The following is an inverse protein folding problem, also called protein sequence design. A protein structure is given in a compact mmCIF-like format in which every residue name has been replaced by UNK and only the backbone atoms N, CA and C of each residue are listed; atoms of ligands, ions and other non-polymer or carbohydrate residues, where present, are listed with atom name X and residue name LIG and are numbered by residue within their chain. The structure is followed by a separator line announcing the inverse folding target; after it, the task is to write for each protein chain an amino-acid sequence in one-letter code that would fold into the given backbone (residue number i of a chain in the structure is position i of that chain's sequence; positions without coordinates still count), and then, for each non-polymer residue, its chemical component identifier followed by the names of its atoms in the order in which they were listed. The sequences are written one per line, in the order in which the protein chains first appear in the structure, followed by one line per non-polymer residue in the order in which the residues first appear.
data_IF_380002883992
#
_entry.id   IF_380002883992
#
_cell.length_a   1.000
_cell.length_b   1.000
_cell.length_c   1.000
_cell.angle_alpha   90.00
_cell.angle_beta   90.00
_cell.angle_gamma   90.00
#
_symmetry.space_group_name_H-M   'P 1'
#
loop_
_entity.id
_entity.type
_entity.pdbx_description
1 polymer ?
#
# COMPACT_ATOMS: atom_id res chain seq x y z
N UNK A 1 -5.52 18.28 10.34
CA UNK A 1 -4.45 17.32 10.08
C UNK A 1 -3.68 17.55 9.08
N UNK A 2 -2.54 16.84 8.99
CA UNK A 2 -1.41 16.96 7.89
C UNK A 2 -2.06 16.45 6.29
N UNK A 3 -2.24 17.13 5.45
CA UNK A 3 -2.52 16.59 3.75
C UNK A 3 -1.33 15.94 3.60
N UNK A 4 -2.10 14.79 2.45
CA UNK A 4 -1.29 13.81 1.84
C UNK A 4 -0.87 14.78 0.75
N UNK A 5 0.86 14.64 0.84
CA UNK A 5 1.82 15.30 -0.18
C UNK A 5 2.11 14.16 -0.99
N UNK A 6 2.10 14.47 -2.62
CA UNK A 6 2.57 14.14 -4.00
C UNK A 6 3.50 15.03 -4.65
N UNK A 7 4.69 14.16 -4.51
CA UNK A 7 5.87 14.54 -5.34
C UNK A 7 6.74 13.40 -6.23
N UNK A 8 7.20 13.95 -7.63
CA UNK A 8 8.18 13.18 -8.18
C UNK A 8 9.62 13.22 -7.25
N UNK A 9 10.25 12.30 -7.40
CA UNK A 9 11.47 11.95 -7.12
C UNK A 9 12.35 12.57 -7.80
N UNK A 10 13.56 13.07 -7.17
CA UNK A 10 14.68 13.77 -7.59
C UNK A 10 15.22 12.92 -9.37
N UNK A 11 14.79 11.71 -9.18
CA UNK A 11 15.09 11.22 -10.92
C UNK A 11 13.93 10.96 -11.79
N UNK A 12 13.02 12.04 -11.85
CA UNK A 12 11.83 11.96 -12.42
C UNK A 12 10.99 10.76 -12.89
N UNK A 13 11.31 9.65 -12.37
CA UNK A 13 10.86 8.25 -12.49
C UNK A 13 9.70 8.17 -11.44
N UNK A 14 10.06 8.41 -10.43
CA UNK A 14 9.28 7.85 -9.16
C UNK A 14 8.38 8.78 -9.04
N UNK A 15 7.59 8.07 -8.14
CA UNK A 15 6.49 9.08 -7.52
C UNK A 15 6.71 9.02 -5.94
N UNK A 16 6.66 10.38 -5.05
CA UNK A 16 6.27 9.77 -3.49
C UNK A 16 5.28 10.78 -3.18
N UNK A 17 4.33 9.36 -2.45
CA UNK A 17 3.35 9.82 -1.71
C UNK A 17 3.46 9.65 -0.08
N UNK A 18 3.63 10.66 1.06
CA UNK A 18 3.27 10.17 2.06
C UNK A 18 2.34 11.26 2.97
N UNK A 19 2.16 10.41 3.90
CA UNK A 19 0.48 11.59 4.64
C UNK A 19 0.68 10.97 6.05
N UNK A 20 0.89 11.24 7.15
CA UNK A 20 1.07 10.90 8.05
C UNK A 20 2.33 9.95 7.98
N UNK A 21 2.19 8.80 8.88
CA UNK A 21 3.28 7.76 8.88
C UNK A 21 3.51 6.67 7.68
N UNK A 22 2.25 7.56 6.97
CA UNK A 22 2.17 6.58 5.55
C UNK A 22 3.47 6.97 4.53
N UNK A 23 4.24 6.72 3.97
CA UNK A 23 5.21 6.61 3.08
C UNK A 23 5.40 5.72 1.68
N UNK A 24 4.97 5.77 0.47
CA UNK A 24 5.07 5.29 -0.47
C UNK A 24 5.86 5.39 -1.22
N UNK A 25 6.73 5.23 -2.55
CA UNK A 25 7.66 5.04 -3.80
C UNK A 25 6.92 4.14 -4.29
N UNK A 26 6.63 5.13 -5.24
CA UNK A 26 6.20 4.37 -6.92
C UNK A 26 6.31 4.43 -8.31
N UNK A 27 6.17 3.28 -8.31
CA UNK A 27 7.07 3.29 -10.12
C UNK A 27 6.29 2.51 -11.06
N UNK A 28 6.06 2.73 -12.23
CA UNK A 28 5.16 2.50 -13.70
C UNK A 28 5.74 2.09 -14.85
N UNK A 29 5.65 1.49 -15.68
CA UNK A 29 6.74 1.45 -16.82
C UNK A 29 5.60 1.41 -17.54
N UNK A 30 4.80 2.48 -18.63
CA UNK A 30 4.12 2.40 -19.22
C UNK A 30 2.57 3.02 -18.75
N UNK A 31 2.07 3.84 -19.53
CA UNK A 31 0.62 4.83 -18.94
C UNK A 31 0.85 5.62 -17.33
N UNK A 32 2.35 5.96 -17.25
CA UNK A 32 2.84 6.43 -16.00
C UNK A 32 1.94 7.27 -15.25
N UNK A 33 1.88 8.61 -15.89
CA UNK A 33 0.98 9.40 -15.55
C UNK A 33 -0.28 9.12 -15.01
N UNK A 34 -0.95 8.17 -15.85
CA UNK A 34 -2.39 7.61 -15.35
C UNK A 34 -2.21 7.16 -14.25
N UNK A 35 -1.39 6.45 -14.06
CA UNK A 35 -1.42 5.22 -12.55
C UNK A 35 -1.17 5.99 -11.41
N UNK A 36 -0.04 7.26 -12.00
CA UNK A 36 0.40 8.10 -10.79
C UNK A 36 -0.26 9.18 -10.34
N UNK A 37 -1.37 9.50 -11.22
CA UNK A 37 -2.62 10.12 -10.58
C UNK A 37 -3.49 9.69 -9.63
N UNK A 38 -4.07 8.28 -10.56
CA UNK A 38 -4.51 6.98 -9.84
C UNK A 38 -4.25 7.19 -8.33
N UNK A 39 -3.19 6.88 -8.42
CA UNK A 39 -2.46 6.33 -6.68
C UNK A 39 -2.73 7.85 -6.15
N UNK A 40 -2.66 8.79 -6.60
CA UNK A 40 -2.38 10.01 -6.06
C UNK A 40 -4.04 9.99 -5.31
N UNK A 41 -4.88 10.32 -6.54
CA UNK A 41 -5.95 10.52 -5.82
C UNK A 41 -6.48 9.25 -4.57
N UNK A 42 -6.55 7.91 -4.74
CA UNK A 42 -6.56 6.60 -4.04
C UNK A 42 -5.91 7.25 -2.64
N UNK A 43 -4.64 7.42 -2.28
CA UNK A 43 -3.75 8.22 -0.98
C UNK A 43 -4.56 8.83 -0.26
N UNK A 44 -5.25 9.77 -1.05
CA UNK A 44 -5.71 11.20 -0.22
C UNK A 44 -6.61 10.09 0.69
N UNK A 45 -7.46 9.66 0.84
CA UNK A 45 -8.25 9.18 1.60
C UNK A 45 -7.98 7.35 2.63
N UNK A 46 -6.77 7.39 2.41
CA UNK A 46 -6.00 6.50 3.22
C UNK A 46 -6.09 6.05 4.30
N UNK A 47 -5.70 7.31 4.97
CA UNK A 47 -5.40 7.60 6.35
C UNK A 47 -6.26 7.99 7.34
N UNK A 48 -7.65 8.15 6.72
CA UNK A 48 -9.08 8.67 7.30
C UNK A 48 -9.49 6.83 7.41
N UNK A 49 -9.31 6.73 6.49
CA UNK A 49 -10.17 5.02 6.35
C UNK A 49 -9.25 4.25 7.48
N UNK A 50 -8.22 3.88 7.63
CA UNK A 50 -7.24 3.16 8.51
C UNK A 50 -7.48 4.18 10.08
N UNK A 51 -7.69 5.47 10.14
CA UNK A 51 -8.13 6.01 11.82
C UNK A 51 -9.40 5.75 11.79
N UNK A 52 -10.85 5.71 11.11
CA UNK A 52 -11.51 5.58 11.52
C UNK A 52 -12.10 3.61 12.22
N UNK A 53 -11.17 3.16 11.64
CA UNK A 53 -11.29 1.43 11.95
C UNK A 53 -10.07 1.01 13.30
N UNK A 54 -9.24 2.08 13.20
CA UNK A 54 -7.87 1.88 14.30
C UNK A 54 -7.98 1.20 15.45
N UNK A 55 -9.26 1.74 16.39
CA UNK A 55 -9.59 0.95 17.51
C UNK A 55 -9.81 -0.73 17.41
N UNK A 56 -10.32 -1.36 16.68
CA UNK A 56 -10.66 -2.61 15.86
C UNK A 56 -9.53 -3.39 15.28
N UNK A 57 -8.85 -2.51 14.46
CA UNK A 57 -7.30 -3.14 14.19
C UNK A 57 -6.20 -3.14 14.62
N UNK A 58 -6.39 -2.43 16.11
CA UNK A 58 -5.35 -2.63 17.11
C UNK A 58 -5.82 -3.95 18.18
N UNK A 59 -7.02 -4.57 17.71
CA UNK A 59 -7.27 -5.94 18.72
C UNK A 59 -7.22 -6.85 17.97
N UNK A 60 -6.64 -7.95 18.80
CA UNK A 60 -6.13 -9.69 18.21
C UNK A 60 -7.76 -10.33 17.46
N UNK A 61 -8.80 -9.52 18.74
CA UNK A 61 -10.14 -10.59 18.14
C UNK A 61 -10.81 -10.09 16.42
N UNK A 62 -11.31 -10.66 16.11
CA UNK A 62 -12.17 -10.01 14.71
C UNK A 62 -13.11 -9.27 15.34
N UNK A 63 -13.37 -8.07 14.43
CA UNK A 63 -14.13 -7.30 14.97
C UNK A 63 -15.00 -7.00 13.43
N UNK A 64 -16.09 -6.16 13.20
CA UNK A 64 -16.60 -5.79 12.50
C UNK A 64 -15.86 -4.66 11.66
N UNK A 65 -15.28 -4.23 10.31
CA UNK A 65 -15.08 -3.33 9.89
C UNK A 65 -15.56 -3.71 7.91
N UNK A 66 -15.94 -2.04 7.87
CA UNK A 66 -16.68 -1.82 6.46
C UNK A 66 -15.31 -1.15 5.45
N UNK A 67 -14.11 -0.94 6.40
CA UNK A 67 -13.11 -0.01 5.11
C UNK A 67 -12.43 -1.54 4.27
N UNK A 68 -12.26 -1.54 3.15
CA UNK A 68 -11.87 -2.18 2.22
C UNK A 68 -10.29 -2.42 2.97
N UNK A 69 -9.41 -1.58 3.12
CA UNK A 69 -8.35 -1.95 3.65
C UNK A 69 -8.12 -2.48 5.24
N UNK A 70 -9.14 -2.31 6.02
CA UNK A 70 -9.02 -2.92 6.75
C UNK A 70 -9.57 -4.70 7.24
N UNK A 71 -10.18 -4.58 5.71
CA UNK A 71 -10.88 -5.80 5.73
C UNK A 71 -9.62 -6.91 4.82
N UNK A 72 -9.02 -6.17 4.21
CA UNK A 72 -7.82 -6.98 3.65
C UNK A 72 -6.38 -7.23 5.03
N UNK A 73 -6.66 -6.76 5.60
CA UNK A 73 -5.85 -6.86 6.64
C UNK A 73 -5.88 -7.58 7.79
N UNK A 74 -7.44 -7.41 8.02
CA UNK A 74 -7.93 -8.99 9.03
C UNK A 74 -7.50 -9.79 8.48
N UNK A 75 -8.25 -10.06 6.79
CA UNK A 75 -8.08 -11.36 5.97
C UNK A 75 -6.44 -11.90 6.17
N UNK A 76 -5.51 -11.11 5.65
CA UNK A 76 -4.33 -11.05 5.80
C UNK A 76 -3.79 -11.57 7.11
N UNK A 77 -4.08 -11.11 8.33
CA UNK A 77 -3.64 -11.71 9.77
C UNK A 77 -4.83 -12.91 10.02
N UNK A 78 -5.79 -13.27 9.73
CA UNK A 78 -6.74 -14.46 10.05
C UNK A 78 -5.80 -15.84 10.11
N UNK A 79 -4.76 -16.37 9.28
CA UNK A 79 -4.01 -17.79 9.38
C UNK A 79 -3.05 -17.62 10.53
N UNK A 80 -2.94 -16.11 11.35
CA UNK A 80 -1.99 -16.04 12.10
C UNK A 80 -2.47 -15.93 13.84
N UNK A 81 -3.79 -15.59 13.58
CA UNK A 81 -4.62 -15.29 15.14
C UNK A 81 -3.93 -16.33 16.09
N UNK A 82 -3.77 -17.35 16.13
CA UNK A 82 -3.44 -18.41 16.96
C UNK A 82 -1.86 -18.28 17.52
N UNK A 83 -0.83 -17.43 16.62
CA UNK A 83 0.55 -18.09 16.53
C UNK A 83 0.87 -16.58 17.93
N UNK A 84 -0.11 -16.67 19.01
CA UNK A 84 1.01 -15.43 19.60
C UNK A 84 -0.31 -14.02 18.97
N UNK A 85 0.13 -13.06 19.88
CA UNK A 85 -0.71 -11.62 19.98
C UNK A 85 -0.22 -11.24 18.48
N UNK A 86 -0.30 -11.23 17.97
CA UNK A 86 -0.76 -10.78 16.05
C UNK A 86 -2.33 -9.80 16.33
N UNK A 87 -2.21 -8.41 15.39
CA UNK A 87 -3.39 -7.77 15.63
C UNK A 87 -3.00 -7.29 13.66
N UNK A 88 -4.54 -6.80 13.45
CA UNK A 88 -4.93 -6.27 11.70
C UNK A 88 -3.47 -5.24 11.27
N UNK A 89 -2.80 -4.54 12.22
CA UNK A 89 -1.96 -3.29 12.37
C UNK A 89 -0.88 -4.04 11.79
N UNK A 90 -0.92 -5.57 11.79
CA UNK A 90 0.79 -6.27 11.31
C UNK A 90 0.57 -6.09 9.73
N UNK A 91 -0.09 -5.81 9.07
CA UNK A 91 -0.40 -5.95 7.72
C UNK A 91 -0.83 -4.92 7.02
N UNK A 92 -0.60 -3.67 7.98
CA UNK A 92 -1.26 -2.43 7.40
C UNK A 92 0.15 -1.99 5.99
N UNK A 93 1.26 -2.14 6.08
CA UNK A 93 1.67 -1.52 4.82
C UNK A 93 1.92 -1.72 3.46
N UNK A 94 1.82 -3.64 3.80
CA UNK A 94 1.67 -4.08 2.75
C UNK A 94 0.41 -3.76 1.96
N UNK A 95 -1.28 -3.73 2.96
CA UNK A 95 -2.57 -3.33 2.69
C UNK A 95 -2.75 -2.34 1.79
N UNK A 96 -1.77 -0.98 2.26
CA UNK A 96 -1.83 -0.22 1.71
C UNK A 96 -1.44 0.02 0.44
N UNK A 97 -0.26 -0.80 0.24
CA UNK A 97 0.74 -0.82 -0.88
C UNK A 97 -0.04 -1.70 -2.10
N UNK A 98 -0.97 -2.72 -1.68
CA UNK A 98 -1.61 -3.45 -2.10
C UNK A 98 -2.56 -2.77 -3.26
N UNK A 99 -3.23 -2.28 -2.14
CA UNK A 99 -4.50 -0.84 -2.38
C UNK A 99 -4.81 0.37 -3.52
N UNK A 100 -3.32 0.79 -2.66
CA UNK A 100 -2.95 1.84 -3.74
C UNK A 100 -2.72 1.44 -5.36
N UNK A 101 -1.74 0.29 -5.43
CA UNK A 101 -1.42 -0.35 -7.12
C UNK A 101 -2.70 -1.19 -7.33
N UNK A 102 -3.92 -1.41 -6.70
CA UNK A 102 -4.81 -1.67 -7.90
C UNK A 102 -5.53 -0.42 -8.15
N UNK A 103 -5.92 0.51 -7.32
CA UNK A 103 -6.21 1.70 -7.94
C UNK A 103 -5.35 2.57 -9.12
N UNK A 104 -4.30 1.65 -9.49
CA UNK A 104 -3.49 2.26 -10.36
C UNK A 104 -3.78 1.42 -11.90
N UNK A 105 -3.91 0.00 -11.51
CA UNK A 105 -4.56 -0.43 -11.88
C UNK A 105 -6.15 -0.87 -12.56
N UNK A 106 -6.29 -0.09 -11.83
CA UNK A 106 -8.24 0.14 -12.89
C UNK A 106 -7.99 1.30 -13.65
N UNK A 107 -7.25 2.42 -13.34
CA UNK A 107 -7.28 3.19 -14.53
C UNK A 107 -6.23 2.97 -15.17
N UNK A 108 -5.45 2.31 -15.29
CA UNK A 108 -4.28 2.29 -16.05
C UNK A 108 -3.42 1.33 -16.80
N UNK A 109 -3.13 1.02 -17.69
CA UNK A 109 -2.54 -0.24 -18.12
C UNK A 109 -0.91 -0.69 -18.08
N UNK A 110 -0.14 0.07 -16.84
CA UNK A 110 1.63 -0.45 -16.86
C UNK A 110 1.83 -1.72 -17.32
N UNK A 111 3.04 -1.87 -18.07
CA UNK A 111 3.68 -3.37 -18.55
C UNK A 111 3.99 -3.83 -16.67
N UNK A 112 4.69 -3.05 -15.98
CA UNK A 112 5.11 -3.13 -14.54
C UNK A 112 4.95 -1.99 -13.69
N UNK A 113 4.36 -2.10 -12.51
CA UNK A 113 4.74 -1.08 -11.33
C UNK A 113 4.64 -1.54 -10.17
N UNK A 114 5.02 -0.62 -9.38
CA UNK A 114 5.44 -1.20 -7.74
C UNK A 114 4.87 -0.08 -6.97
N UNK A 115 4.38 -0.37 -5.84
CA UNK A 115 4.22 0.50 -4.58
C UNK A 115 5.01 0.36 -3.34
N UNK A 116 6.40 0.36 -3.40
CA UNK A 116 6.88 0.15 -1.91
C UNK A 116 6.40 0.75 -0.49
N UNK A 117 6.27 0.40 0.33
CA UNK A 117 5.89 1.14 1.68
C UNK A 117 6.47 0.24 3.08
N UNK A 118 7.57 1.22 2.80
CA UNK A 118 8.58 0.79 3.75
C UNK A 118 9.22 -0.66 3.47
N UNK A 119 9.15 -1.43 4.69
CA UNK A 119 9.37 -3.26 4.43
C UNK A 119 8.69 -4.24 3.10
N UNK A 120 7.43 -3.75 2.91
CA UNK A 120 6.48 -4.39 1.91
C UNK A 120 6.11 -3.69 0.68
N UNK A 121 6.60 -4.41 -0.15
CA UNK A 121 5.93 -3.72 -1.74
C UNK A 121 4.64 -4.84 -2.29
N UNK A 122 4.37 -4.11 -2.98
CA UNK A 122 3.41 -4.52 -3.94
C UNK A 122 3.73 -4.57 -5.32
N UNK A 123 3.72 -5.42 -6.27
CA UNK A 123 4.18 -5.59 -7.34
C UNK A 123 3.12 -6.24 -8.97
N UNK A 124 3.09 -5.07 -9.69
CA UNK A 124 2.34 -6.02 -11.05
C UNK A 124 3.38 -6.12 -12.05
N UNK A 125 3.34 -6.96 -12.66
CA UNK A 125 3.92 -7.84 -13.59
C UNK A 125 3.46 -8.54 -14.69
N UNK A 126 3.56 -7.82 -16.52
CA UNK A 126 2.93 -8.53 -17.45
C UNK A 126 4.09 -8.93 -17.85
N UNK A 127 3.21 -10.06 -18.81
CA UNK A 127 4.35 -11.11 -19.82
C UNK A 127 5.71 -11.45 -19.11
N UNK A 128 6.95 -10.89 -20.15
CA UNK A 128 8.40 -11.47 -19.33
C UNK A 128 8.72 -10.48 -18.80
N UNK A 129 7.92 -9.35 -18.21
CA UNK A 129 8.67 -8.17 -16.98
C UNK A 129 8.72 -8.96 -15.77
N UNK A 130 9.91 -8.56 -15.34
CA UNK A 130 10.96 -8.89 -13.91
C UNK A 130 10.92 -7.72 -13.37
N UNK A 131 11.08 -7.98 -12.02
CA UNK A 131 11.38 -6.87 -11.02
C UNK A 131 12.57 -7.88 -9.92
N UNK A 132 13.70 -7.00 -9.46
CA UNK A 132 14.56 -7.48 -8.57
C UNK A 132 14.29 -6.04 -7.11
N UNK A 133 14.15 -6.89 -6.15
CA UNK A 133 14.02 -6.55 -4.90
C UNK A 133 15.69 -6.84 -4.61
N UNK A 134 15.86 -6.21 -3.20
CA UNK A 134 16.56 -6.39 -2.83
C UNK A 134 16.00 -6.66 -1.11
N UNK A 135 16.64 -7.21 -0.14
CA UNK A 135 16.20 -7.72 0.84
C UNK A 135 17.65 -7.56 1.93
N UNK A 136 17.28 -6.43 2.97
CA UNK A 136 17.96 -6.01 3.57
C UNK A 136 18.67 -7.05 4.93
N UNK A 137 19.71 -7.59 4.83
CA UNK A 137 20.13 -8.37 5.72
C UNK A 137 20.42 -8.64 7.17
N UNK A 138 19.88 -9.41 8.06
CA UNK A 138 19.93 -8.77 9.49
C UNK A 138 21.12 -8.32 10.13
N UNK A 139 21.76 -7.22 10.77
CA UNK A 139 22.73 -6.68 11.09
C UNK A 139 23.49 -7.37 12.24
#
# INVERSE_FOLDING_TARGET
MQTAVAKRLADGRRLHLQHGPIDLIIGADGDRERAFAAATQRFQTVLEELVAELPILRCQKKGEVTGAIAWQMQRAIHPHVTQGFVTPMAAVAGAVADTVLAAMLDKARPRRAYVNNGGDIALWLTGAERFRTLVAGSD
#
